data_IF_834617959304
#
_entry.id   IF_834617959304
#
_cell.length_a   1.000
_cell.length_b   1.000
_cell.length_c   1.000
_cell.angle_alpha   90.00
_cell.angle_beta   90.00
_cell.angle_gamma   90.00
#
_symmetry.space_group_name_H-M   'P 1'
#
loop_
_entity.id
_entity.type
_entity.pdbx_description
1 polymer ?
#
# COMPACT_ATOMS: atom_id res chain seq x y z
N UNK A 1 -67.63 12.85 17.02
CA UNK A 1 -66.23 13.08 17.29
C UNK A 1 -65.40 11.81 17.63
N UNK A 2 -63.86 11.89 17.62
CA UNK A 2 -63.50 10.57 17.29
C UNK A 2 -63.29 10.28 18.97
N UNK A 3 -63.00 9.23 19.20
CA UNK A 3 -62.14 8.12 18.88
C UNK A 3 -62.12 6.68 19.17
N UNK A 4 -61.67 5.88 18.93
CA UNK A 4 -62.30 4.26 18.64
C UNK A 4 -60.68 3.49 19.04
N UNK A 5 -61.43 2.54 20.40
CA UNK A 5 -61.18 1.05 19.97
C UNK A 5 -59.34 1.00 19.99
N UNK A 6 -59.04 0.03 21.17
CA UNK A 6 -58.99 -1.69 20.62
C UNK A 6 -57.46 -2.13 20.31
N UNK A 7 -56.69 -2.19 21.33
CA UNK A 7 -56.43 -3.98 21.75
C UNK A 7 -55.82 -4.83 20.26
N UNK A 8 -54.49 -4.74 20.48
CA UNK A 8 -53.66 -6.47 20.38
C UNK A 8 -53.61 -6.35 19.13
N UNK A 9 -52.12 -6.71 18.50
CA UNK A 9 -51.72 -7.61 17.23
C UNK A 9 -50.10 -7.80 17.89
N UNK A 10 -50.01 -9.18 18.05
CA UNK A 10 -48.63 -9.84 17.92
C UNK A 10 -47.26 -9.49 17.63
N UNK A 11 -46.42 -9.68 18.60
CA UNK A 11 -45.64 -11.35 18.66
C UNK A 11 -44.48 -11.36 18.17
N UNK A 12 -43.39 -11.68 19.04
CA UNK A 12 -42.18 -12.30 18.67
C UNK A 12 -41.00 -10.94 17.89
N UNK A 13 -40.40 -10.32 18.76
CA UNK A 13 -38.66 -10.16 18.80
C UNK A 13 -38.37 -10.16 20.11
N UNK A 14 -38.03 -11.44 20.36
CA UNK A 14 -37.15 -12.06 21.67
C UNK A 14 -35.49 -11.64 20.51
N UNK A 15 -34.53 -11.33 21.29
CA UNK A 15 -32.85 -12.07 20.98
C UNK A 15 -32.47 -11.15 19.97
N UNK A 16 -32.10 -9.88 20.46
CA UNK A 16 -30.91 -9.47 19.87
C UNK A 16 -29.95 -8.48 21.03
N UNK A 17 -29.13 -9.79 22.00
CA UNK A 17 -28.38 -9.21 22.48
C UNK A 17 -27.07 -10.27 22.09
N UNK A 18 -25.98 -9.62 21.73
CA UNK A 18 -24.57 -9.97 21.34
C UNK A 18 -24.49 -10.48 19.65
N UNK A 19 -24.21 -9.52 19.25
CA UNK A 19 -22.69 -9.55 18.38
C UNK A 19 -21.69 -8.37 18.12
N UNK A 20 -21.28 -7.58 19.42
CA UNK A 20 -20.32 -6.55 19.46
C UNK A 20 -18.90 -7.82 19.57
N UNK A 21 -18.68 -8.25 17.85
CA UNK A 21 -17.60 -8.98 18.23
C UNK A 21 -16.57 -8.21 16.89
N UNK A 22 -15.77 -7.86 17.16
CA UNK A 22 -14.87 -7.34 16.48
C UNK A 22 -14.70 -7.02 15.20
N UNK A 23 -14.77 -5.86 14.45
CA UNK A 23 -14.60 -5.14 13.27
C UNK A 23 -12.92 -4.56 13.99
N UNK A 24 -11.74 -5.40 13.97
CA UNK A 24 -10.66 -4.38 14.38
C UNK A 24 -10.41 -4.30 13.11
N UNK A 25 -10.52 -3.64 11.81
CA UNK A 25 -9.82 -3.01 10.53
C UNK A 25 -8.38 -3.27 10.33
N UNK A 26 -8.04 -3.63 9.33
CA UNK A 26 -6.52 -3.56 8.92
C UNK A 26 -6.11 -2.13 8.58
N UNK A 27 -6.96 -0.97 9.44
CA UNK A 27 -6.68 0.70 9.51
C UNK A 27 -5.48 0.89 10.81
N UNK A 28 -5.28 -0.03 11.82
CA UNK A 28 -4.44 0.77 12.76
C UNK A 28 -3.23 -0.06 12.45
N UNK A 29 -2.90 -0.82 11.23
CA UNK A 29 -1.25 -0.87 11.03
C UNK A 29 -0.60 0.62 9.92
N UNK A 30 -1.28 1.20 9.43
CA UNK A 30 -1.20 2.41 8.28
C UNK A 30 -0.54 3.62 9.32
N UNK A 31 -0.49 3.84 10.67
CA UNK A 31 -0.04 4.85 10.84
C UNK A 31 0.89 4.62 12.15
N UNK A 32 1.77 3.88 11.01
CA UNK A 32 3.97 4.03 12.18
C UNK A 32 3.99 5.35 11.26
N UNK A 33 4.29 6.06 12.15
CA UNK A 33 5.06 7.95 12.23
C UNK A 33 6.18 7.57 12.06
N UNK A 34 6.84 6.80 10.73
CA UNK A 34 7.84 7.20 9.90
C UNK A 34 7.77 8.27 8.78
N UNK A 35 9.52 8.75 9.40
CA UNK A 35 9.65 9.83 8.25
C UNK A 35 9.82 9.35 7.10
N UNK A 36 9.51 10.38 5.85
CA UNK A 36 9.80 9.63 4.27
C UNK A 36 10.89 10.68 4.25
N UNK A 37 12.02 10.47 3.74
CA UNK A 37 12.91 11.33 3.13
C UNK A 37 13.12 11.29 1.57
N UNK A 38 12.59 11.85 0.71
CA UNK A 38 12.90 11.46 -0.92
C UNK A 38 14.03 12.57 -1.00
N UNK A 39 14.82 11.78 -1.92
CA UNK A 39 16.00 12.13 -2.42
C UNK A 39 16.32 11.98 -3.91
N UNK A 40 17.17 12.48 -4.88
CA UNK A 40 17.16 12.06 -6.40
C UNK A 40 19.08 11.83 -6.14
N UNK A 41 19.18 10.78 -6.59
CA UNK A 41 20.23 10.27 -6.56
C UNK A 41 20.36 10.58 -8.31
N UNK A 42 22.21 10.66 -8.61
CA UNK A 42 22.44 11.03 -10.01
C UNK A 42 23.45 10.03 -10.21
N UNK A 43 23.48 9.02 -11.29
CA UNK A 43 24.34 7.88 -11.93
C UNK A 43 24.66 7.03 -10.87
N UNK A 44 25.79 6.58 -10.24
CA UNK A 44 26.11 5.75 -9.40
C UNK A 44 26.25 5.96 -7.82
N UNK A 45 25.73 7.56 -7.81
CA UNK A 45 26.11 7.89 -6.07
C UNK A 45 24.92 6.89 -5.45
N UNK A 46 25.59 7.00 -4.20
CA UNK A 46 24.98 5.77 -3.12
C UNK A 46 23.61 6.24 -2.38
N UNK A 47 22.31 5.25 -2.42
CA UNK A 47 21.57 5.71 -1.58
C UNK A 47 21.80 5.44 0.08
N UNK A 48 21.67 6.81 0.52
CA UNK A 48 21.74 6.42 2.17
C UNK A 48 20.67 5.36 2.37
N UNK A 49 21.35 4.33 3.74
CA UNK A 49 20.36 3.11 3.86
C UNK A 49 19.54 3.90 4.95
N UNK A 50 18.17 3.49 4.61
CA UNK A 50 16.78 3.81 5.52
C UNK A 50 17.01 3.43 6.72
N UNK A 51 16.75 4.40 8.59
CA UNK A 51 16.67 4.08 9.45
C UNK A 51 15.66 3.44 10.17
N UNK A 52 15.34 2.85 11.12
CA UNK A 52 14.26 1.99 11.89
C UNK A 52 12.79 2.95 11.56
N UNK A 53 13.31 4.03 12.18
CA UNK A 53 11.86 5.63 11.97
C UNK A 53 12.09 6.25 10.96
N UNK A 54 12.46 6.12 9.42
CA UNK A 54 12.99 6.78 8.38
C UNK A 54 12.82 5.97 7.21
N UNK A 55 12.06 6.26 6.06
CA UNK A 55 12.35 5.95 5.20
C UNK A 55 12.86 6.52 4.00
N UNK A 56 13.89 6.36 3.83
CA UNK A 56 14.97 6.75 2.91
C UNK A 56 14.26 6.33 0.99
N UNK A 57 13.70 7.26 0.39
CA UNK A 57 13.51 6.92 -1.38
C UNK A 57 14.28 7.88 -1.71
N UNK A 58 15.17 6.77 -2.81
CA UNK A 58 16.08 7.34 -4.10
C UNK A 58 15.06 7.14 -5.56
N UNK A 59 15.14 8.04 -5.87
CA UNK A 59 15.02 8.35 -7.14
C UNK A 59 16.26 8.51 -7.92
N UNK A 60 16.57 7.20 -8.92
CA UNK A 60 17.78 7.44 -9.64
C UNK A 60 17.80 8.11 -11.12
N UNK A 61 18.25 9.39 -11.57
CA UNK A 61 18.74 9.83 -12.65
C UNK A 61 20.17 9.68 -13.05
N UNK A 62 20.44 9.53 -14.39
CA UNK A 62 21.42 9.76 -15.56
C UNK A 62 22.48 10.64 -14.74
N UNK A 63 23.72 10.62 -15.25
CA UNK A 63 24.66 11.70 -14.21
C UNK A 63 24.62 12.81 -15.64
N UNK A 64 24.33 12.71 -16.74
CA UNK A 64 24.05 14.02 -17.45
C UNK A 64 22.91 15.11 -16.84
N UNK A 65 21.83 14.27 -16.34
CA UNK A 65 20.63 14.97 -15.85
C UNK A 65 21.20 15.74 -14.88
N UNK A 66 22.33 15.80 -14.16
CA UNK A 66 23.02 16.83 -12.75
C UNK A 66 22.57 18.24 -13.34
N UNK A 67 23.17 18.58 -14.57
CA UNK A 67 23.65 19.75 -14.93
C UNK A 67 22.55 20.07 -16.06
N UNK A 68 21.76 19.53 -15.93
CA UNK A 68 20.31 20.04 -16.86
C UNK A 68 19.42 20.23 -16.93
N UNK A 69 18.61 21.08 -17.25
CA UNK A 69 17.09 21.25 -16.77
C UNK A 69 16.30 19.56 -16.30
N UNK A 70 15.98 19.79 -15.97
CA UNK A 70 15.19 18.39 -15.24
C UNK A 70 14.23 17.55 -16.36
N UNK A 71 14.17 16.67 -16.93
CA UNK A 71 13.01 16.40 -17.74
C UNK A 71 11.98 16.59 -17.99
N UNK A 72 11.03 16.56 -16.66
CA UNK A 72 10.22 17.09 -16.30
C UNK A 72 9.93 18.54 -16.69
N UNK A 73 11.00 19.76 -16.68
CA UNK A 73 10.83 21.04 -16.87
C UNK A 73 11.22 21.25 -18.32
N UNK A 74 11.66 19.87 -19.13
CA UNK A 74 11.73 20.59 -20.37
C UNK A 74 10.51 20.73 -21.13
N UNK A 75 9.66 19.92 -20.99
CA UNK A 75 8.21 20.23 -21.42
C UNK A 75 7.53 21.34 -21.42
N UNK A 76 7.77 22.26 -21.93
CA UNK A 76 7.24 23.53 -21.71
C UNK A 76 5.99 24.35 -22.42
N UNK A 77 4.89 23.97 -22.33
CA UNK A 77 3.70 24.49 -23.01
C UNK A 77 3.77 26.05 -23.25
N UNK A 78 4.86 26.40 -23.17
CA UNK A 78 4.88 27.71 -23.73
C UNK A 78 4.47 28.21 -25.23
N UNK A 79 3.50 28.90 -25.87
CA UNK A 79 3.55 29.08 -27.24
C UNK A 79 4.45 29.65 -27.89
N UNK A 80 5.71 30.09 -27.72
CA UNK A 80 6.43 30.77 -27.63
C UNK A 80 7.94 29.32 -28.53
N UNK A 81 7.55 27.97 -27.96
CA UNK A 81 8.58 26.99 -28.46
C UNK A 81 7.30 26.51 -29.43
N UNK A 82 6.32 26.73 -30.01
CA UNK A 82 5.72 26.15 -31.19
C UNK A 82 5.91 26.79 -32.61
N UNK A 83 6.29 25.82 -33.57
CA UNK A 83 6.98 26.27 -35.18
C UNK A 83 6.41 27.64 -35.48
N UNK A 84 6.91 28.30 -36.27
CA UNK A 84 6.17 29.43 -36.73
C UNK A 84 5.08 29.18 -37.62
N UNK A 85 4.99 28.01 -38.68
CA UNK A 85 4.15 27.57 -39.16
C UNK A 85 2.63 27.00 -38.26
N UNK A 86 2.87 26.54 -37.25
CA UNK A 86 1.47 25.87 -36.37
C UNK A 86 1.57 27.28 -36.11
N UNK A 87 1.72 28.10 -35.25
CA UNK A 87 1.46 29.23 -35.07
C UNK A 87 0.54 30.23 -36.19
N UNK A 88 0.81 30.15 -37.12
CA UNK A 88 0.18 30.85 -38.19
C UNK A 88 -1.48 29.67 -38.52
N UNK A 89 -1.26 28.12 -38.64
CA UNK A 89 -2.46 27.58 -38.52
C UNK A 89 -3.28 27.84 -37.88
N UNK A 90 -2.73 28.55 -36.25
CA UNK A 90 -3.75 28.47 -35.24
C UNK A 90 -4.75 29.49 -35.64
N UNK A 91 -3.84 30.99 -36.24
CA UNK A 91 -4.53 32.16 -36.38
C UNK A 91 -5.98 31.21 -37.21
N UNK A 92 -6.11 30.77 -38.17
CA UNK A 92 -7.14 30.56 -39.36
C UNK A 92 -8.48 29.75 -38.41
N UNK A 93 -8.29 29.13 -37.00
CA UNK A 93 -9.13 28.99 -36.29
C UNK A 93 -9.60 30.02 -34.82
N UNK A 94 -9.25 31.28 -34.86
CA UNK A 94 -9.53 31.80 -34.01
C UNK A 94 -10.50 32.79 -34.45
N UNK A 95 -11.39 32.56 -33.43
CA UNK A 95 -13.23 32.75 -33.61
C UNK A 95 -13.77 31.79 -34.68
N UNK A 96 -13.69 30.41 -34.92
CA UNK A 96 -14.19 29.73 -34.91
C UNK A 96 -15.07 29.48 -34.41
N UNK A 97 -16.27 28.97 -33.97
CA UNK A 97 -17.58 28.83 -33.25
C UNK A 97 -18.40 28.29 -33.56
N UNK A 98 -19.08 27.11 -33.10
CA UNK A 98 -19.68 26.12 -33.48
C UNK A 98 -19.36 24.64 -33.10
N UNK A 99 -20.29 23.67 -33.29
CA UNK A 99 -19.91 22.41 -33.93
C UNK A 99 -18.77 21.68 -34.44
N UNK A 100 -17.75 20.72 -33.54
CA UNK A 100 -16.36 20.74 -34.28
C UNK A 100 -15.30 22.10 -33.83
N UNK A 101 -15.61 22.69 -33.10
CA UNK A 101 -15.03 24.04 -32.90
C UNK A 101 -14.01 24.08 -31.97
N UNK A 102 -12.69 24.61 -31.35
CA UNK A 102 -11.73 24.27 -30.19
C UNK A 102 -12.28 25.07 -29.45
N UNK A 103 -13.72 26.08 -29.53
CA UNK A 103 -13.80 27.05 -29.05
C UNK A 103 -14.56 26.57 -26.97
N UNK A 104 -14.02 26.74 -26.06
CA UNK A 104 -14.71 26.63 -24.79
C UNK A 104 -16.23 27.33 -24.79
N UNK A 105 -16.38 28.43 -25.59
CA UNK A 105 -17.85 29.38 -26.00
C UNK A 105 -18.54 28.93 -26.97
N UNK A 106 -19.89 29.11 -26.80
CA UNK A 106 -20.76 29.12 -27.94
C UNK A 106 -21.62 27.72 -27.75
N UNK A 107 -22.68 27.39 -28.85
CA UNK A 107 -23.69 26.45 -28.99
C UNK A 107 -22.24 24.62 -29.82
N UNK A 108 -21.99 24.16 -29.41
CA UNK A 108 -21.36 23.12 -29.14
C UNK A 108 -20.07 23.29 -28.87
N UNK A 109 -19.53 24.03 -28.35
CA UNK A 109 -18.28 24.03 -27.49
C UNK A 109 -17.83 23.14 -26.54
N UNK A 110 -19.00 22.15 -26.44
CA UNK A 110 -19.32 20.93 -25.71
C UNK A 110 -18.80 19.53 -26.41
N UNK A 111 -18.74 19.89 -27.64
CA UNK A 111 -18.28 18.46 -28.59
C UNK A 111 -16.96 18.93 -29.24
N UNK A 112 -16.49 19.66 -28.97
CA UNK A 112 -14.71 20.34 -29.82
C UNK A 112 -13.96 19.81 -28.29
N UNK A 113 -13.00 21.02 -28.32
CA UNK A 113 -11.86 20.86 -27.67
C UNK A 113 -12.02 20.69 -25.95
N UNK A 114 -13.53 20.56 -25.28
CA UNK A 114 -13.79 20.29 -24.06
C UNK A 114 -12.80 19.20 -23.64
N UNK A 115 -12.77 18.27 -24.84
CA UNK A 115 -12.38 17.02 -24.19
C UNK A 115 -10.72 16.68 -23.66
N UNK A 116 -10.00 17.73 -24.96
CA UNK A 116 -8.56 18.34 -24.70
C UNK A 116 -8.47 18.63 -23.28
N UNK A 117 -9.33 19.82 -23.23
CA UNK A 117 -9.04 20.46 -21.80
C UNK A 117 -9.25 19.64 -20.39
N UNK A 118 -10.40 18.61 -20.70
CA UNK A 118 -10.24 17.49 -19.22
C UNK A 118 -9.09 16.80 -19.39
N UNK A 119 -8.31 16.29 -21.20
CA UNK A 119 -7.37 15.38 -20.88
C UNK A 119 -6.39 15.98 -20.24
N UNK A 120 -6.00 17.31 -20.64
CA UNK A 120 -5.18 17.88 -20.10
C UNK A 120 -5.04 18.24 -18.81
N UNK A 121 -6.26 18.47 -18.05
CA UNK A 121 -6.26 18.43 -16.51
C UNK A 121 -6.50 16.94 -15.76
N UNK A 122 -6.66 16.32 -16.66
CA UNK A 122 -6.67 15.02 -15.85
C UNK A 122 -4.50 14.15 -15.99
N UNK A 123 -4.18 14.58 -17.45
CA UNK A 123 -2.90 14.37 -17.92
C UNK A 123 -1.96 15.35 -16.69
N UNK A 124 -2.38 15.97 -16.45
CA UNK A 124 -1.40 17.17 -15.02
C UNK A 124 -1.20 16.33 -14.00
N UNK A 125 -2.56 15.98 -13.31
CA UNK A 125 -2.97 15.26 -12.03
C UNK A 125 -2.14 13.91 -12.00
N UNK A 126 -2.50 13.16 -13.43
CA UNK A 126 -1.59 11.34 -13.40
C UNK A 126 -0.33 12.04 -13.22
N UNK A 127 0.72 12.48 -13.81
CA UNK A 127 2.04 13.22 -13.94
C UNK A 127 2.43 13.18 -12.49
N UNK A 128 1.49 14.01 -11.38
CA UNK A 128 1.50 14.43 -10.40
C UNK A 128 2.92 13.86 -10.03
N UNK A 129 4.14 14.61 -9.19
CA UNK A 129 5.13 14.12 -8.36
C UNK A 129 5.09 13.16 -7.47
N UNK A 130 3.54 13.10 -7.06
CA UNK A 130 3.13 13.18 -5.57
C UNK A 130 2.35 11.22 -5.83
N UNK A 131 2.17 10.92 -7.17
CA UNK A 131 1.42 9.37 -7.56
C UNK A 131 2.99 8.90 -7.78
N UNK A 132 3.56 9.94 -8.83
CA UNK A 132 4.63 8.77 -8.95
C UNK A 132 5.85 8.44 -7.86
N UNK A 133 5.84 9.31 -6.67
CA UNK A 133 6.56 8.79 -5.13
C UNK A 133 5.96 7.59 -4.49
N UNK A 134 4.51 7.71 -4.52
CA UNK A 134 3.39 6.89 -4.03
C UNK A 134 3.72 5.40 -4.40
N UNK A 135 3.80 5.67 -5.96
CA UNK A 135 4.28 3.83 -6.36
C UNK A 135 5.56 3.17 -6.05
N UNK A 136 6.73 4.81 -5.68
CA UNK A 136 7.56 4.28 -5.13
C UNK A 136 7.64 3.79 -3.92
N UNK A 137 7.19 4.15 -2.93
CA UNK A 137 6.80 3.97 -1.45
C UNK A 137 5.91 3.06 -1.44
N UNK A 138 5.28 2.62 -2.00
CA UNK A 138 4.25 0.79 -2.31
C UNK A 138 5.38 -0.01 -2.64
N UNK A 139 6.36 0.18 -3.83
CA UNK A 139 6.90 -0.65 -4.01
C UNK A 139 8.15 -0.88 -2.78
N UNK A 140 8.49 0.03 -2.27
CA UNK A 140 9.59 -0.49 -1.09
C UNK A 140 8.72 -0.73 0.23
N UNK A 141 7.54 -0.38 0.44
CA UNK A 141 6.54 -0.97 1.45
C UNK A 141 6.52 -2.72 0.72
N UNK A 142 6.37 -3.24 -0.24
CA UNK A 142 6.15 -4.15 -0.56
C UNK A 142 7.91 -4.98 -0.35
N UNK A 143 8.88 -4.47 -0.61
CA UNK A 143 10.26 -5.26 -0.17
C UNK A 143 11.04 -5.28 1.44
N UNK A 144 10.03 -4.35 1.71
CA UNK A 144 9.98 -4.75 3.39
C UNK A 144 9.24 -5.49 3.80
N UNK A 145 7.55 -5.93 3.18
CA UNK A 145 6.86 -7.06 3.53
C UNK A 145 7.70 -8.31 3.33
N UNK A 146 7.68 -8.66 2.45
CA UNK A 146 8.79 -9.78 1.77
C UNK A 146 9.82 -10.10 2.72
N UNK A 147 10.65 -9.15 2.95
CA UNK A 147 11.58 -9.56 4.37
C UNK A 147 10.60 -10.15 5.37
N UNK A 148 9.63 -9.80 6.10
CA UNK A 148 8.90 -9.76 7.02
C UNK A 148 8.73 -11.43 6.84
N UNK A 149 7.66 -11.34 5.68
CA UNK A 149 6.88 -12.63 5.43
C UNK A 149 8.02 -13.89 5.12
N UNK A 150 9.23 -13.75 4.85
CA UNK A 150 10.52 -14.62 4.63
C UNK A 150 11.08 -15.06 6.61
N UNK A 151 10.84 -13.69 7.08
CA UNK A 151 11.92 -14.13 8.73
C UNK A 151 10.47 -15.21 8.95
N UNK A 152 9.58 -14.33 9.05
CA UNK A 152 8.10 -15.03 9.96
C UNK A 152 7.94 -16.60 9.44
N UNK A 153 8.31 -16.89 8.37
CA UNK A 153 7.94 -18.60 7.73
C UNK A 153 9.30 -19.10 8.31
N UNK A 154 10.55 -18.71 7.98
CA UNK A 154 11.36 -19.15 8.66
C UNK A 154 11.13 -19.31 10.52
N UNK A 155 11.25 -18.65 11.32
CA UNK A 155 10.47 -18.99 12.72
C UNK A 155 9.67 -19.36 12.71
N UNK A 156 8.70 -19.80 11.88
CA UNK A 156 7.20 -21.06 11.91
C UNK A 156 7.83 -22.15 11.63
N UNK A 157 8.47 -22.40 10.71
CA UNK A 157 9.52 -23.46 10.77
C UNK A 157 10.02 -24.17 11.51
N UNK A 158 10.62 -23.44 12.51
CA UNK A 158 11.82 -23.34 13.64
C UNK A 158 10.74 -23.93 15.14
N UNK A 159 10.03 -23.15 14.88
CA UNK A 159 8.86 -23.67 16.06
C UNK A 159 8.14 -24.62 15.92
N UNK A 160 7.77 -25.29 14.97
CA UNK A 160 7.54 -26.52 14.24
C UNK A 160 8.30 -28.05 14.74
N UNK A 161 9.46 -27.63 14.49
CA UNK A 161 10.32 -28.49 14.65
C UNK A 161 10.41 -28.48 16.13
N UNK A 162 10.63 -27.44 17.22
CA UNK A 162 10.79 -27.64 18.35
C UNK A 162 9.78 -28.36 19.03
N UNK A 163 8.07 -27.76 18.90
CA UNK A 163 7.21 -28.36 19.24
C UNK A 163 7.26 -30.24 18.92
N UNK A 164 7.52 -30.72 17.51
CA UNK A 164 8.08 -32.17 17.35
C UNK A 164 8.79 -32.82 18.54
N UNK A 165 9.83 -32.16 18.83
CA UNK A 165 10.99 -32.45 19.29
C UNK A 165 10.22 -32.59 21.12
N UNK A 166 9.39 -32.02 21.63
CA UNK A 166 9.18 -31.62 22.76
C UNK A 166 7.51 -32.37 22.91
N UNK A 167 6.93 -32.60 22.06
CA UNK A 167 5.81 -33.71 21.77
C UNK A 167 6.34 -35.39 21.83
N UNK A 168 7.73 -35.66 21.10
CA UNK A 168 8.45 -36.82 21.30
C UNK A 168 9.44 -37.13 22.56
N UNK A 169 9.79 -36.41 23.27
CA UNK A 169 10.37 -35.61 24.75
C UNK A 169 9.25 -36.08 25.63
N UNK A 170 8.02 -35.76 25.58
CA UNK A 170 6.49 -35.89 26.43
C UNK A 170 6.15 -37.47 26.08
N UNK A 171 5.99 -37.62 25.16
CA UNK A 171 5.57 -39.30 24.74
C UNK A 171 6.53 -40.32 25.24
N UNK A 172 7.92 -40.05 25.35
CA UNK A 172 8.47 -41.13 25.63
C UNK A 172 8.79 -41.01 27.11
N UNK A 173 8.15 -39.66 27.79
CA UNK A 173 8.20 -39.85 29.74
C UNK A 173 6.93 -41.02 29.55
N UNK A 174 5.99 -40.47 28.85
CA UNK A 174 4.93 -41.25 29.47
C UNK A 174 4.41 -42.59 28.56
N UNK A 175 5.56 -43.20 28.26
CA UNK A 175 5.54 -44.55 27.76
C UNK A 175 6.85 -45.35 28.84
N UNK A 176 7.69 -44.59 29.14
CA UNK A 176 8.38 -44.99 30.17
C UNK A 176 7.65 -44.78 31.90
N UNK A 177 7.01 -43.57 31.85
CA UNK A 177 5.87 -44.05 33.02
C UNK A 177 4.96 -45.28 32.98
N UNK A 178 4.55 -45.53 32.10
CA UNK A 178 3.71 -46.53 31.59
C UNK A 178 4.30 -47.40 31.58
N UNK A 179 5.89 -48.19 31.55
CA UNK A 179 6.60 -49.02 31.35
C UNK A 179 7.24 -49.43 33.13
N UNK A 180 6.68 -48.82 33.69
CA UNK A 180 6.61 -49.30 35.14
C UNK A 180 8.41 -49.61 35.34
N UNK A 181 9.39 -49.42 34.75
CA UNK A 181 10.83 -49.15 35.12
C UNK A 181 11.02 -48.71 36.44
N UNK A 182 10.81 -49.17 37.19
CA UNK A 182 11.66 -48.98 38.74
C UNK A 182 12.76 -49.49 38.93
N UNK A 183 13.74 -48.23 38.86
CA UNK A 183 14.78 -48.54 39.45
C UNK A 183 15.38 -47.98 40.57
N UNK A 184 15.01 -49.31 41.85
CA UNK A 184 15.36 -49.49 42.84
C UNK A 184 17.09 -49.72 42.24
N UNK A 185 17.56 -48.56 43.48
CA UNK A 185 18.97 -49.23 43.48
C UNK A 185 18.66 -50.51 44.72
N UNK A 186 19.26 -51.32 44.17
CA UNK A 186 18.53 -52.34 45.32
C UNK A 186 20.59 -53.05 45.59
N UNK A 187 20.49 -53.12 47.00
CA UNK A 187 22.12 -52.77 47.72
C UNK A 187 22.84 -54.27 47.58
N UNK A 188 23.78 -54.37 47.64
CA UNK A 188 24.71 -55.47 48.66
C UNK A 188 26.12 -54.06 48.60
N UNK A 189 26.69 -54.64 50.54
CA UNK A 189 26.69 -55.97 51.27
C UNK A 189 27.37 -54.91 52.39
N UNK A 190 27.09 -55.04 53.51
CA UNK A 190 27.08 -56.72 54.31
C UNK A 190 28.42 -56.49 55.64
N UNK A 191 28.18 -56.33 56.57
CA UNK A 191 29.00 -56.79 57.93
C UNK A 191 29.90 -55.87 58.54
N UNK A 192 29.92 -56.22 59.97
CA UNK A 192 30.53 -55.66 60.89
C UNK A 192 30.38 -54.18 61.45
#
# INVERSE_FOLDING_TARGET
MQGVNGLGILGGLLLCAGAALVLAGPAMAQDADYRVNQLIIYGDDECPASSGDEITVCARKDEGERYRIPEDLRKSDDPANNSWTDRVEAYETVGASGTLSCSPTGLGGWSGCQQELLKAAYGEKGEAASIRFGELIAQERAKRLSTIDEDAADEQSRVEVLEKEYEARKAAEAEAAASGTELTPSDDTGGQ
#
